data_IF_692287516245
#
_entry.id   IF_692287516245
#
_cell.length_a   1.000
_cell.length_b   1.000
_cell.length_c   1.000
_cell.angle_alpha   90.00
_cell.angle_beta   90.00
_cell.angle_gamma   90.00
#
_symmetry.space_group_name_H-M   'P 1'
#
loop_
_entity.id
_entity.type
_entity.pdbx_description
1 polymer ?
#
# COMPACT_ATOMS: atom_id res chain seq x y z
N UNK A 1 16.91 24.84 -25.56
CA UNK A 1 17.61 23.35 -24.76
C UNK A 1 16.80 22.93 -23.11
N UNK A 2 15.88 22.95 -23.01
CA UNK A 2 15.15 22.72 -21.91
C UNK A 2 15.37 21.54 -20.94
N UNK A 3 16.63 21.55 -20.00
CA UNK A 3 17.15 20.13 -19.40
C UNK A 3 15.46 19.40 -18.81
N UNK A 4 16.17 18.56 -19.04
CA UNK A 4 14.67 17.05 -19.15
C UNK A 4 14.15 17.25 -17.67
N UNK A 5 15.29 18.06 -16.76
CA UNK A 5 15.51 17.85 -14.97
C UNK A 5 14.18 19.30 -14.88
N UNK A 6 13.65 20.13 -15.70
CA UNK A 6 13.63 21.41 -15.59
C UNK A 6 11.52 21.09 -15.51
N UNK A 7 11.60 20.13 -16.62
CA UNK A 7 10.25 19.33 -16.97
C UNK A 7 9.64 18.77 -15.99
N UNK A 8 10.98 17.87 -15.36
CA UNK A 8 10.34 16.98 -14.19
C UNK A 8 9.95 17.99 -12.72
N UNK A 9 10.66 19.37 -12.59
CA UNK A 9 10.76 19.47 -11.65
C UNK A 9 9.20 20.45 -11.73
N UNK A 10 8.85 21.24 -12.90
CA UNK A 10 7.53 21.60 -12.71
C UNK A 10 6.51 20.78 -13.24
N UNK A 11 6.07 19.94 -13.44
CA UNK A 11 5.40 19.02 -13.10
C UNK A 11 5.31 18.66 -11.59
N UNK A 12 6.93 18.56 -10.21
CA UNK A 12 6.15 18.13 -9.02
C UNK A 12 5.94 19.63 -8.45
N UNK A 13 5.99 20.64 -9.00
CA UNK A 13 5.38 21.88 -8.39
C UNK A 13 4.29 21.90 -8.94
N UNK A 14 3.85 21.45 -9.56
CA UNK A 14 2.08 21.50 -10.43
C UNK A 14 1.51 20.48 -9.35
N UNK A 15 1.97 19.68 -8.98
CA UNK A 15 1.06 18.58 -8.16
C UNK A 15 1.36 18.87 -6.87
N UNK A 16 1.99 19.68 -6.61
CA UNK A 16 2.38 19.89 -4.93
C UNK A 16 1.52 21.15 -4.64
N UNK A 17 1.42 22.32 -5.61
CA UNK A 17 0.24 23.51 -5.65
C UNK A 17 -0.72 23.02 -5.24
N UNK A 18 -1.38 21.83 -6.45
CA UNK A 18 -2.58 21.11 -7.07
C UNK A 18 -3.46 20.88 -5.76
N UNK A 19 -2.46 19.62 -4.93
CA UNK A 19 -2.68 19.24 -3.85
C UNK A 19 -2.49 20.58 -2.43
N UNK A 20 -1.78 21.23 -2.51
CA UNK A 20 -2.18 22.40 -1.40
C UNK A 20 -3.27 22.89 -1.46
N UNK A 21 -3.63 23.37 -2.97
CA UNK A 21 -5.12 23.60 -3.17
C UNK A 21 -6.30 23.14 -3.09
N UNK A 22 -6.67 21.67 -3.36
CA UNK A 22 -6.83 21.18 -2.65
C UNK A 22 -7.19 20.68 -1.35
N UNK A 23 -6.08 20.69 -0.35
CA UNK A 23 -6.30 20.51 0.80
C UNK A 23 -6.89 21.97 1.24
N UNK A 24 -6.68 23.22 0.87
CA UNK A 24 -7.14 24.47 1.03
C UNK A 24 -8.60 24.55 0.78
N UNK A 25 -9.07 23.91 0.16
CA UNK A 25 -10.61 23.73 -0.23
C UNK A 25 -11.97 22.84 0.76
N UNK A 26 -11.16 22.83 1.53
CA UNK A 26 -12.07 22.07 2.48
C UNK A 26 -13.24 21.11 2.13
N UNK A 27 -12.89 20.47 1.04
CA UNK A 27 -13.96 19.93 0.62
C UNK A 27 -13.90 17.99 0.49
N UNK A 28 -14.44 17.60 1.58
CA UNK A 28 -14.29 16.62 2.14
C UNK A 28 -14.30 15.62 0.57
N UNK A 29 -15.37 15.42 -0.15
CA UNK A 29 -15.53 14.81 -1.08
C UNK A 29 -14.19 14.59 -2.10
N UNK A 30 -13.72 16.12 -2.19
CA UNK A 30 -12.30 15.62 -3.49
C UNK A 30 -11.31 14.95 -2.96
N UNK A 31 -10.63 15.57 -1.89
CA UNK A 31 -9.54 14.96 -0.85
C UNK A 31 -9.91 13.19 -1.09
N UNK A 32 -11.61 12.79 -0.39
CA UNK A 32 -11.31 11.15 -0.82
C UNK A 32 -11.32 10.85 -2.07
N UNK A 33 -11.78 11.73 -2.59
CA UNK A 33 -11.46 10.90 -4.45
C UNK A 33 -9.96 11.01 -4.55
N UNK A 34 -9.72 11.95 -4.32
CA UNK A 34 -7.69 12.41 -4.62
C UNK A 34 -6.85 11.13 -3.71
N UNK A 35 -7.30 11.05 -2.57
CA UNK A 35 -6.54 10.01 -1.70
C UNK A 35 -6.41 8.90 -1.99
N UNK A 36 -8.22 8.39 -3.19
CA UNK A 36 -8.06 7.04 -3.57
C UNK A 36 -7.62 6.65 -4.82
N UNK A 37 -7.01 7.86 -5.42
CA UNK A 37 -6.53 7.90 -7.19
C UNK A 37 -5.29 7.70 -6.83
N UNK A 38 -4.13 8.39 -5.18
CA UNK A 38 -3.11 8.32 -5.04
C UNK A 38 -2.87 6.71 -4.57
N UNK A 39 -3.86 6.02 -3.75
CA UNK A 39 -3.57 4.83 -3.94
C UNK A 39 -3.69 3.39 -4.96
N UNK A 40 -4.56 3.96 -5.65
CA UNK A 40 -4.72 3.60 -6.97
C UNK A 40 -3.84 3.52 -7.85
N UNK A 41 -3.00 4.87 -8.26
CA UNK A 41 -1.37 4.96 -8.55
C UNK A 41 -0.47 3.72 -8.33
N UNK A 42 -0.42 3.80 -7.08
CA UNK A 42 0.34 2.50 -6.18
C UNK A 42 0.14 1.33 -6.82
N UNK A 43 -0.75 0.71 -6.34
CA UNK A 43 -1.13 -0.37 -7.25
C UNK A 43 -1.30 -0.51 -8.46
N UNK A 44 -1.01 0.02 -9.26
CA UNK A 44 -1.13 0.10 -10.82
C UNK A 44 0.35 0.20 -10.96
N UNK A 45 0.78 0.89 -10.41
CA UNK A 45 2.53 1.08 -10.61
C UNK A 45 3.19 -0.43 -10.33
N UNK A 46 2.64 -0.75 -9.12
CA UNK A 46 3.08 -2.50 -8.28
C UNK A 46 2.90 -3.16 -9.65
N UNK A 47 1.38 -3.46 -9.91
CA UNK A 47 0.93 -4.48 -10.84
C UNK A 47 1.62 -3.93 -12.72
N UNK A 48 1.85 -2.43 -12.66
CA UNK A 48 2.35 -2.07 -14.19
C UNK A 48 4.40 -3.28 -13.76
N UNK A 49 5.05 -3.01 -12.60
CA UNK A 49 6.20 -3.47 -12.38
C UNK A 49 6.11 -5.35 -12.52
N UNK A 50 5.18 -6.06 -11.98
CA UNK A 50 4.93 -7.18 -12.29
C UNK A 50 5.21 -7.82 -13.70
N UNK A 51 4.00 -6.90 -14.26
CA UNK A 51 3.15 -7.65 -15.35
C UNK A 51 4.04 -6.84 -16.77
N UNK A 52 4.32 -5.48 -16.33
CA UNK A 52 5.30 -5.30 -17.63
C UNK A 52 6.75 -5.89 -17.71
N UNK A 53 7.11 -6.15 -16.50
CA UNK A 53 8.35 -6.54 -16.84
C UNK A 53 8.78 -7.82 -16.60
N UNK A 54 8.09 -8.83 -16.12
CA UNK A 54 8.23 -10.14 -16.55
C UNK A 54 7.06 -10.73 -17.11
N UNK A 55 6.35 -10.15 -17.63
CA UNK A 55 5.30 -10.96 -18.67
C UNK A 55 4.37 -11.42 -18.13
N UNK A 56 4.18 -11.92 -16.75
CA UNK A 56 3.58 -12.87 -15.64
C UNK A 56 2.20 -11.75 -15.06
N UNK A 57 1.30 -12.02 -15.20
CA UNK A 57 0.38 -11.23 -14.83
C UNK A 57 -0.28 -11.64 -12.83
N UNK A 58 0.07 -11.47 -12.19
CA UNK A 58 -0.21 -10.99 -10.67
C UNK A 58 -1.85 -10.63 -9.95
N UNK A 59 -2.43 -11.04 -9.89
CA UNK A 59 -3.63 -10.41 -8.80
C UNK A 59 -3.28 -10.47 -7.04
N UNK A 60 -2.06 -10.95 -6.65
CA UNK A 60 -1.80 -10.71 -5.33
C UNK A 60 -1.40 -9.75 -5.21
N UNK A 61 -1.35 -9.12 -5.72
CA UNK A 61 -0.71 -7.38 -4.88
C UNK A 61 -1.71 -6.53 -3.98
N UNK A 62 -3.08 -7.44 -4.46
CA UNK A 62 -4.32 -6.53 -4.29
C UNK A 62 -4.62 -7.24 -2.38
N UNK A 63 -4.24 -8.88 -2.79
CA UNK A 63 -4.50 -9.26 -1.29
C UNK A 63 -3.00 -8.88 -0.30
N UNK A 64 -1.88 -8.35 -0.35
CA UNK A 64 -0.96 -8.06 0.13
C UNK A 64 -1.39 -6.18 0.47
N UNK A 65 -1.95 -6.08 -0.21
CA UNK A 65 -2.49 -4.31 0.19
C UNK A 65 -3.47 -4.78 0.93
N UNK A 66 -4.19 -5.62 0.96
CA UNK A 66 -5.50 -5.41 2.01
C UNK A 66 -5.11 -6.07 3.50
N UNK A 67 -3.71 -6.99 3.24
CA UNK A 67 -3.10 -7.42 4.63
C UNK A 67 -2.48 -6.25 5.44
N UNK A 68 -1.75 -5.57 4.29
CA UNK A 68 -1.06 -3.95 5.16
C UNK A 68 -1.93 -3.03 5.47
N UNK A 69 -3.34 -2.93 4.39
CA UNK A 69 -4.27 -1.85 4.92
C UNK A 69 -5.05 -2.68 6.73
N UNK A 70 -5.05 -4.06 6.54
CA UNK A 70 -5.62 -4.22 7.86
C UNK A 70 -4.53 -4.22 9.07
N UNK A 71 -3.45 -4.52 8.75
CA UNK A 71 -2.56 -4.04 9.94
C UNK A 71 -2.05 -2.81 10.22
N UNK A 72 -1.70 -1.89 9.05
CA UNK A 72 -2.13 -0.23 9.77
C UNK A 72 -3.39 -0.16 10.06
N UNK A 73 -4.61 -0.69 9.78
CA UNK A 73 -5.76 0.00 10.70
C UNK A 73 -5.66 -0.32 12.33
N UNK A 74 -5.18 -1.91 12.47
CA UNK A 74 -5.36 -2.19 13.38
C UNK A 74 -4.24 -1.63 14.56
N UNK A 75 -2.82 -1.11 13.85
CA UNK A 75 -1.93 -0.48 14.53
C UNK A 75 -2.57 1.09 15.29
N UNK A 76 -2.97 1.52 13.86
CA UNK A 76 -3.34 3.06 13.86
C UNK A 76 -4.65 3.88 15.00
N UNK A 77 -5.79 2.03 14.95
CA UNK A 77 -6.92 2.31 15.71
C UNK A 77 -7.09 2.38 17.57
N UNK A 78 -7.51 4.14 17.61
CA UNK A 78 -7.45 4.79 19.24
C UNK A 78 -7.89 3.62 20.20
N UNK A 79 -6.84 3.42 21.36
CA UNK A 79 -7.38 2.64 22.54
C UNK A 79 -8.94 2.50 22.88
N UNK A 80 -9.98 3.61 22.91
CA UNK A 80 -10.62 3.84 23.50
C UNK A 80 -11.91 3.12 22.78
N UNK A 81 -11.32 2.97 21.44
CA UNK A 81 -12.41 2.44 20.22
C UNK A 81 -11.74 0.54 19.88
N UNK A 82 -10.49 0.31 20.39
CA UNK A 82 -10.14 -1.22 20.30
C UNK A 82 -10.89 -2.19 21.70
N UNK A 83 -11.17 -1.89 22.34
CA UNK A 83 -12.56 -2.58 23.23
C UNK A 83 -13.22 -2.16 23.03
N UNK A 84 -14.17 -1.18 22.51
CA UNK A 84 -15.64 -1.82 21.96
C UNK A 84 -15.53 -2.31 20.32
N UNK A 85 -14.78 -2.32 19.70
CA UNK A 85 -14.36 -2.95 18.49
C UNK A 85 -14.08 -4.31 18.13
N UNK A 86 -13.35 -4.56 18.96
CA UNK A 86 -12.22 -5.59 19.31
C UNK A 86 -12.30 -6.48 20.46
N UNK A 87 -13.19 -7.02 20.62
CA UNK A 87 -13.37 -7.97 22.60
C UNK A 87 -12.24 -8.74 22.77
N UNK A 88 -11.76 -9.48 21.89
CA UNK A 88 -10.71 -10.94 21.60
C UNK A 88 -9.09 -10.62 20.95
N UNK A 89 -9.09 -9.33 21.58
CA UNK A 89 -7.51 -9.31 21.01
C UNK A 89 -6.50 -9.68 22.18
N UNK A 90 -5.52 -9.81 21.97
CA UNK A 90 -4.30 -10.51 22.76
C UNK A 90 -3.46 -9.18 23.52
N UNK A 91 -3.68 -9.60 24.56
CA UNK A 91 -3.06 -8.11 25.64
C UNK A 91 -1.86 -7.39 24.92
N UNK A 92 -1.20 -7.97 24.46
CA UNK A 92 0.27 -7.35 23.73
C UNK A 92 -0.42 -6.29 22.58
N UNK A 93 -1.22 -6.59 22.10
CA UNK A 93 -1.41 -5.70 20.63
C UNK A 93 -2.77 -4.98 20.90
N UNK A 94 -3.36 -5.13 22.04
CA UNK A 94 -4.16 -4.17 22.67
C UNK A 94 -3.62 -2.61 23.51
N UNK A 95 -2.25 -2.88 24.20
CA UNK A 95 -1.65 -2.02 24.85
C UNK A 95 -0.80 -1.01 23.53
N UNK A 96 -0.50 -1.70 22.27
CA UNK A 96 0.24 -1.31 21.47
C UNK A 96 -0.35 -0.12 20.93
N UNK A 97 0.01 1.06 21.16
CA UNK A 97 -0.67 2.58 20.35
C UNK A 97 0.48 3.64 20.33
N UNK A 98 0.64 3.62 18.78
CA UNK A 98 1.62 4.75 18.43
C UNK A 98 0.97 6.04 18.03
N UNK A 99 0.45 6.83 18.98
CA UNK A 99 -0.21 8.01 18.92
C UNK A 99 1.02 9.25 18.99
N UNK A 100 1.75 9.25 18.64
CA UNK A 100 3.16 9.91 18.52
C UNK A 100 3.28 11.24 17.39
N UNK A 101 2.59 12.42 18.15
CA UNK A 101 2.15 13.52 17.26
C UNK A 101 3.47 14.60 17.25
N UNK A 102 4.14 14.59 16.66
CA UNK A 102 5.25 15.63 16.64
C UNK A 102 4.88 17.01 15.26
N UNK A 103 3.72 18.09 15.79
CA UNK A 103 2.87 19.26 15.02
C UNK A 103 2.22 18.68 14.26
N UNK A 104 1.91 19.11 12.92
CA UNK A 104 0.72 18.63 11.93
C UNK A 104 0.82 17.29 11.17
N UNK A 105 2.29 16.60 11.50
CA UNK A 105 2.38 15.02 10.82
C UNK A 105 2.38 13.92 12.30
N UNK A 106 1.50 13.24 11.79
CA UNK A 106 0.81 11.63 12.44
C UNK A 106 2.55 11.31 12.55
N UNK A 107 3.22 10.98 13.15
CA UNK A 107 4.54 9.91 12.89
C UNK A 107 3.89 8.79 13.28
N UNK A 108 3.41 8.58 13.90
CA UNK A 108 2.74 7.76 15.01
C UNK A 108 2.29 6.33 13.66
N UNK A 109 1.20 7.30 12.64
CA UNK A 109 0.66 6.62 10.89
C UNK A 109 2.39 6.07 10.51
N UNK A 110 3.09 6.65 10.44
CA UNK A 110 4.67 6.26 9.71
C UNK A 110 4.99 4.70 10.01
N UNK A 111 5.29 4.96 11.82
CA UNK A 111 5.43 4.21 12.36
C UNK A 111 4.28 2.91 12.14
N UNK A 112 2.93 3.02 12.45
CA UNK A 112 2.22 2.10 12.08
C UNK A 112 1.84 1.48 10.85
N UNK A 113 2.51 2.28 9.64
CA UNK A 113 2.38 1.77 7.58
C UNK A 113 3.80 1.24 7.88
N UNK A 114 4.78 1.44 8.53
CA UNK A 114 6.29 0.91 8.14
C UNK A 114 6.14 -0.47 8.97
N UNK A 115 5.55 -0.66 10.06
CA UNK A 115 5.56 -1.71 10.85
C UNK A 115 4.74 -3.19 10.47
N UNK A 116 3.15 -2.19 9.98
CA UNK A 116 2.98 -3.20 8.78
C UNK A 116 3.27 -3.95 7.38
N UNK A 117 3.69 -2.54 7.07
CA UNK A 117 5.03 -2.72 5.40
C UNK A 117 5.74 -4.20 5.89
N UNK A 118 6.59 -4.03 7.11
CA UNK A 118 7.49 -5.71 7.33
C UNK A 118 6.86 -6.10 7.30
N UNK A 119 5.68 -6.39 8.17
CA UNK A 119 5.02 -7.99 8.52
C UNK A 119 4.68 -8.57 6.81
N UNK A 120 4.17 -7.22 5.91
CA UNK A 120 3.61 -8.14 4.80
C UNK A 120 4.99 -8.53 4.48
N UNK A 121 5.95 -7.78 4.07
CA UNK A 121 7.11 -8.00 3.23
C UNK A 121 7.92 -9.00 3.76
N UNK A 122 7.53 -9.26 4.90
CA UNK A 122 8.05 -10.90 5.58
C UNK A 122 7.08 -12.02 5.01
N UNK A 123 5.49 -11.22 4.63
CA UNK A 123 4.96 -12.61 4.07
C UNK A 123 4.81 -12.90 3.12
N UNK A 124 5.21 -11.74 2.15
CA UNK A 124 5.30 -11.57 0.88
C UNK A 124 6.40 -12.45 0.36
N UNK A 125 7.32 -12.35 1.01
CA UNK A 125 8.37 -13.05 1.18
C UNK A 125 8.83 -14.56 1.19
N UNK A 126 7.87 -15.01 2.05
CA UNK A 126 7.55 -16.32 2.16
C UNK A 126 6.65 -16.64 0.97
N UNK A 127 5.39 -15.98 0.68
CA UNK A 127 5.08 -16.57 -0.44
C UNK A 127 5.67 -16.18 -1.97
N UNK A 128 6.17 -15.08 -1.92
CA UNK A 128 7.27 -15.37 -2.90
C UNK A 128 8.33 -16.35 -3.14
N UNK A 129 8.68 -16.61 -2.25
CA UNK A 129 9.86 -17.96 -2.37
C UNK A 129 8.99 -19.53 -3.19
N UNK A 130 7.37 -19.46 -2.54
CA UNK A 130 6.98 -20.38 -3.09
C UNK A 130 6.21 -20.13 -4.46
N UNK A 131 6.14 -19.14 -4.87
CA UNK A 131 5.77 -18.76 -6.17
C UNK A 131 7.02 -18.58 -7.18
N UNK A 132 7.91 -18.54 -6.83
CA UNK A 132 8.96 -18.84 -7.59
C UNK A 132 9.15 -19.97 -7.94
N UNK A 133 8.59 -21.26 -7.69
CA UNK A 133 8.81 -22.53 -7.49
C UNK A 133 7.91 -23.17 -9.17
N UNK A 134 6.90 -21.95 -9.32
CA UNK A 134 5.93 -22.16 -10.30
C UNK A 134 6.28 -21.41 -11.78
N UNK A 135 6.43 -22.24 -12.54
CA UNK A 135 6.56 -21.21 -13.90
C UNK A 135 4.97 -21.13 -14.77
N UNK A 136 5.48 -20.08 -15.71
CA UNK A 136 4.65 -19.70 -16.68
C UNK A 136 3.23 -19.22 -16.21
N UNK A 137 2.05 -20.21 -16.77
CA UNK A 137 0.57 -19.71 -16.38
C UNK A 137 0.32 -20.29 -14.83
N UNK A 138 0.98 -21.02 -14.55
CA UNK A 138 0.32 -21.72 -12.81
C UNK A 138 0.58 -20.11 -12.17
N UNK A 139 1.54 -19.39 -11.91
CA UNK A 139 1.76 -18.39 -11.44
C UNK A 139 0.29 -17.27 -10.88
N UNK A 140 -0.17 -17.32 -12.68
CA UNK A 140 -1.40 -16.41 -12.32
C UNK A 140 -2.20 -16.75 -11.38
N UNK A 141 -2.81 -18.10 -11.74
CA UNK A 141 -3.51 -19.18 -11.16
C UNK A 141 -3.18 -19.17 -9.89
N UNK A 142 -2.31 -19.34 -9.34
CA UNK A 142 -1.80 -19.26 -7.59
C UNK A 142 -1.92 -17.84 -7.25
N UNK A 143 -1.14 -17.02 -8.37
CA UNK A 143 -1.89 -15.71 -6.92
C UNK A 143 -3.57 -14.77 -7.02
N UNK A 144 -4.31 -15.99 -8.03
CA UNK A 144 -5.77 -15.38 -7.40
C UNK A 144 -5.98 -16.44 -6.50
N UNK A 145 -5.66 -17.60 -6.21
CA UNK A 145 -5.76 -18.52 -5.32
C UNK A 145 -5.48 -17.94 -3.68
N UNK A 146 -3.82 -17.24 -3.87
CA UNK A 146 -3.90 -16.55 -2.92
C UNK A 146 -5.08 -15.38 -2.26
N UNK A 147 -4.76 -14.36 -3.50
CA UNK A 147 -6.14 -13.05 -3.31
C UNK A 147 -7.17 -14.22 -2.53
N UNK A 148 -7.83 -14.90 -3.05
CA UNK A 148 -8.99 -15.42 -2.28
C UNK A 148 -8.75 -16.44 -1.19
N UNK A 149 -7.93 -16.79 -0.73
CA UNK A 149 -7.10 -17.10 0.38
C UNK A 149 -7.35 -16.06 1.73
N UNK A 150 -6.08 -15.19 1.40
CA UNK A 150 -6.33 -13.80 1.68
C UNK A 150 -7.54 -12.92 2.17
N UNK A 151 -9.03 -12.78 1.26
CA UNK A 151 -10.04 -12.23 1.23
C UNK A 151 -10.71 -13.35 2.04
N UNK A 152 -10.48 -14.58 2.33
CA UNK A 152 -11.36 -15.27 2.72
C UNK A 152 -11.55 -15.32 4.66
N UNK A 153 -9.78 -15.35 4.81
CA UNK A 153 -9.22 -15.39 6.20
C UNK A 153 -9.63 -13.96 7.09
N UNK A 154 -9.94 -13.20 6.16
CA UNK A 154 -9.87 -11.52 6.12
C UNK A 154 -11.05 -11.86 6.51
N UNK A 155 -11.93 -12.12 5.92
CA UNK A 155 -13.82 -11.83 6.01
C UNK A 155 -14.10 -12.93 6.94
N UNK A 156 -13.35 -14.29 7.33
CA UNK A 156 -13.88 -14.84 8.38
C UNK A 156 -13.39 -14.91 9.78
N UNK A 157 -12.05 -13.89 9.70
CA UNK A 157 -11.49 -13.24 10.89
C UNK A 157 -12.45 -12.27 11.87
N UNK A 158 -13.83 -12.58 11.91
CA UNK A 158 -14.47 -11.43 12.70
C UNK A 158 -14.61 -11.16 14.10
N UNK A 159 -13.37 -12.20 14.70
CA UNK A 159 -13.46 -12.48 15.98
C UNK A 159 -11.54 -11.43 16.55
N UNK A 160 -11.21 -11.25 15.01
CA UNK A 160 -9.76 -10.68 15.55
C UNK A 160 -9.75 -9.56 14.43
N UNK A 161 -10.88 -9.16 13.70
CA UNK A 161 -10.50 -7.95 12.75
C UNK A 161 -11.82 -6.99 11.97
N UNK A 162 -12.91 -7.80 12.83
CA UNK A 162 -14.21 -7.27 12.41
C UNK A 162 -14.31 -7.80 11.36
N UNK A 163 -13.66 -9.19 10.19
CA UNK A 163 -14.22 -9.11 8.97
C UNK A 163 -14.72 -8.16 8.19
N UNK A 164 -15.44 -8.23 7.53
CA UNK A 164 -15.97 -7.35 6.24
C UNK A 164 -16.28 -6.01 6.36
N UNK A 165 -16.14 -5.72 8.12
CA UNK A 165 -16.59 -4.53 8.68
C UNK A 165 -15.62 -3.20 8.97
N UNK A 166 -16.08 -1.90 8.41
CA UNK A 166 -15.18 -0.97 7.86
C UNK A 166 -15.28 -0.22 9.36
N UNK A 167 -14.04 -0.23 9.72
CA UNK A 167 -13.86 0.62 10.94
C UNK A 167 -14.38 2.67 11.02
N UNK A 168 -15.47 2.29 11.65
CA UNK A 168 -16.11 3.72 11.64
C UNK A 168 -16.30 4.90 13.01
N UNK A 169 -15.79 5.86 12.54
CA UNK A 169 -15.32 7.16 13.37
C UNK A 169 -14.02 7.18 13.44
N UNK A 170 -13.01 6.74 13.46
CA UNK A 170 -11.86 6.60 13.05
C UNK A 170 -11.08 7.93 12.46
N UNK A 171 -10.31 8.45 13.20
CA UNK A 171 -9.57 9.76 13.07
C UNK A 171 -8.67 9.26 12.11
N UNK A 172 -9.17 10.47 10.38
CA UNK A 172 -8.32 10.45 9.65
C UNK A 172 -6.97 10.34 9.63
N UNK A 173 -6.35 9.71 10.26
CA UNK A 173 -4.47 9.85 9.90
C UNK A 173 -3.82 9.51 8.01
N UNK A 174 -4.83 9.56 7.30
CA UNK A 174 -4.06 9.07 6.24
C UNK A 174 -4.52 10.41 5.12
N UNK A 175 -4.18 11.72 5.37
CA UNK A 175 -3.76 12.44 4.85
C UNK A 175 -3.46 12.63 3.52
N UNK A 176 -3.73 13.42 2.87
CA UNK A 176 -3.39 14.25 1.47
C UNK A 176 -1.72 13.54 1.23
N UNK A 177 -0.88 14.44 1.72
CA UNK A 177 -0.01 14.24 1.76
C UNK A 177 1.27 12.95 2.03
N UNK A 178 0.58 12.44 2.88
CA UNK A 178 1.16 11.09 3.20
C UNK A 178 0.93 10.20 1.98
N UNK A 179 -0.31 9.72 1.45
CA UNK A 179 -0.71 9.19 -0.01
C UNK A 179 0.11 9.32 -1.15
N UNK A 180 0.55 10.99 -1.07
CA UNK A 180 0.91 11.51 -2.36
C UNK A 180 2.72 11.36 -2.00
N UNK A 181 3.09 11.57 -0.95
CA UNK A 181 4.47 10.83 -0.86
C UNK A 181 5.03 9.48 -0.64
N UNK A 182 3.99 8.58 -0.39
CA UNK A 182 4.03 7.24 -1.35
C UNK A 182 4.20 6.98 -2.19
N UNK A 183 3.31 7.78 -2.84
CA UNK A 183 2.91 7.54 -4.40
C UNK A 183 4.25 8.05 -5.42
N UNK A 184 4.51 9.09 -5.06
CA UNK A 184 6.27 9.84 -5.87
C UNK A 184 7.22 8.35 -5.18
N UNK A 185 7.31 8.32 -4.09
CA UNK A 185 8.62 7.33 -3.82
C UNK A 185 8.40 6.28 -4.27
N UNK A 186 7.23 5.17 -4.42
CA UNK A 186 7.29 4.27 -5.29
C UNK A 186 7.58 4.85 -6.98
N UNK A 187 6.92 5.97 -7.30
CA UNK A 187 7.19 6.16 -8.78
C UNK A 187 8.71 5.94 -8.96
N UNK A 188 9.25 6.63 -8.10
CA UNK A 188 10.91 6.97 -7.53
C UNK A 188 11.63 5.14 -7.96
N UNK A 189 11.21 5.25 -7.00
CA UNK A 189 11.50 3.30 -6.79
C UNK A 189 11.52 2.36 -8.70
N UNK A 190 10.00 2.48 -8.76
CA UNK A 190 9.76 1.85 -9.98
C UNK A 190 10.89 2.48 -11.03
N UNK A 191 11.28 4.16 -11.16
CA UNK A 191 11.68 4.38 -11.95
C UNK A 191 12.99 4.17 -11.87
N UNK A 192 13.93 3.95 -10.79
CA UNK A 192 15.11 3.44 -10.75
C UNK A 192 15.09 2.24 -10.80
N UNK A 193 14.49 1.25 -10.58
CA UNK A 193 14.66 0.04 -11.07
C UNK A 193 14.34 -0.19 -12.57
N UNK A 194 13.56 0.70 -13.34
CA UNK A 194 13.67 0.62 -14.60
C UNK A 194 15.05 0.62 -15.32
N UNK A 195 15.39 1.48 -14.71
CA UNK A 195 17.17 1.81 -15.20
C UNK A 195 18.16 0.84 -14.47
N UNK A 196 17.99 0.01 -13.73
CA UNK A 196 18.83 -0.98 -12.65
C UNK A 196 18.98 -1.97 -13.72
N UNK A 197 20.31 -3.03 -13.19
CA UNK A 197 20.96 -3.83 -14.30
C UNK A 197 19.64 -5.09 -13.76
N UNK A 198 18.82 -5.37 -12.72
CA UNK A 198 17.51 -6.39 -12.13
C UNK A 198 16.38 -5.78 -13.45
N UNK A 199 16.00 -4.81 -13.92
CA UNK A 199 15.31 -4.07 -14.67
C UNK A 199 15.23 -4.77 -15.94
N UNK A 200 16.61 -4.61 -16.50
CA UNK A 200 16.94 -5.26 -17.68
C UNK A 200 17.18 -6.40 -17.61
N UNK A 201 17.52 -7.27 -16.75
CA UNK A 201 17.44 -8.93 -16.99
C UNK A 201 16.23 -9.72 -17.14
N UNK A 202 14.98 -8.77 -15.93
CA UNK A 202 14.01 -9.31 -15.87
C UNK A 202 13.43 -9.04 -17.62
N UNK A 203 13.13 -8.09 -18.39
CA UNK A 203 13.23 -7.65 -19.70
C UNK A 203 13.79 -8.53 -20.65
N UNK A 204 14.57 -9.21 -20.25
CA UNK A 204 15.94 -10.49 -21.58
C UNK A 204 14.61 -11.63 -21.05
N UNK A 205 14.52 -11.88 -19.74
CA UNK A 205 13.62 -13.42 -19.76
C UNK A 205 11.86 -13.31 -20.50
N UNK A 206 11.61 -12.31 -19.90
CA UNK A 206 10.58 -11.80 -21.29
C UNK A 206 10.46 -11.90 -22.68
N UNK A 207 11.87 -10.93 -22.88
CA UNK A 207 11.86 -11.78 -24.26
C UNK A 207 12.10 -12.94 -24.70
N UNK A 208 13.00 -13.90 -23.59
CA UNK A 208 13.12 -14.96 -24.23
C UNK A 208 11.61 -16.17 -24.07
N UNK A 209 10.82 -15.43 -23.38
CA UNK A 209 9.60 -16.67 -23.23
C UNK A 209 8.45 -16.80 -24.21
#
# INVERSE_FOLDING_TARGET
MQSPVAIRLGALLILTVGLTLLQLSGRAFWQGFVINLGIFMILVLSLNLASGFTGVFSLGHIGFMALGAYGSAILTLPLAKKADYLPNLPAWLAAVHFDFYLGPFPLGFLLATLLAAGLVAGVALLVGLVLMRLSGHFVAVATLGFLVIVRVILFNADNFTRGSRTFSNVTPYTGLWWVWCWAILTLYVVWRLKYSAYGRAMFAQREDS
#
